data_IF_916992198928
#
_entry.id   IF_916992198928
#
_cell.length_a   1.000
_cell.length_b   1.000
_cell.length_c   1.000
_cell.angle_alpha   90.00
_cell.angle_beta   90.00
_cell.angle_gamma   90.00
#
_symmetry.space_group_name_H-M   'P 1'
#
loop_
_entity.id
_entity.type
_entity.pdbx_description
1 polymer ?
#
# COMPACT_ATOMS: atom_id res chain seq x y z
N UNK A 1 0.20 -66.53 -4.98
CA UNK A 1 1.07 -66.69 -5.65
C UNK A 1 1.28 -65.13 -5.41
N UNK A 2 1.93 -64.28 -4.78
CA UNK A 2 2.99 -63.21 -4.91
C UNK A 2 3.34 -62.78 -6.18
N UNK A 3 1.88 -61.36 -6.33
CA UNK A 3 2.71 -61.11 -7.92
C UNK A 3 3.67 -59.64 -7.17
N UNK A 4 4.52 -59.65 -7.57
CA UNK A 4 6.00 -58.46 -7.67
C UNK A 4 5.12 -57.63 -7.90
N UNK A 5 4.28 -57.22 -9.26
CA UNK A 5 3.85 -55.99 -9.83
C UNK A 5 2.69 -55.76 -8.77
N UNK A 6 2.27 -56.23 -7.85
CA UNK A 6 1.43 -55.52 -6.84
C UNK A 6 1.99 -54.98 -5.72
N UNK A 7 3.45 -55.43 -5.31
CA UNK A 7 4.44 -55.03 -4.14
C UNK A 7 4.84 -53.35 -4.75
N UNK A 8 5.13 -53.50 -6.28
CA UNK A 8 5.13 -52.76 -7.28
C UNK A 8 4.32 -51.64 -7.25
N UNK A 9 3.18 -51.78 -6.99
CA UNK A 9 2.34 -50.87 -7.07
C UNK A 9 1.77 -49.76 -5.79
N UNK A 10 1.80 -50.86 -4.95
CA UNK A 10 1.30 -50.34 -3.89
C UNK A 10 2.98 -49.60 -2.83
N UNK A 11 4.37 -49.49 -3.63
CA UNK A 11 5.47 -48.68 -3.32
C UNK A 11 5.37 -47.59 -4.42
N UNK A 12 4.35 -47.47 -5.80
CA UNK A 12 4.44 -46.31 -6.32
C UNK A 12 3.05 -45.51 -5.27
N UNK A 13 2.55 -45.93 -4.92
CA UNK A 13 0.92 -45.14 -4.41
C UNK A 13 1.57 -44.93 -3.34
N UNK A 14 2.42 -45.61 -2.23
CA UNK A 14 3.27 -44.74 -0.86
C UNK A 14 3.87 -43.47 -1.19
N UNK A 15 4.86 -43.47 -2.51
CA UNK A 15 5.52 -42.35 -3.06
C UNK A 15 4.55 -41.10 -3.35
N UNK A 16 3.42 -41.57 -4.02
CA UNK A 16 2.57 -40.58 -4.97
C UNK A 16 1.52 -39.92 -3.57
N UNK A 17 1.59 -40.98 -2.66
CA UNK A 17 0.49 -40.07 -1.16
C UNK A 17 1.59 -39.16 -0.95
N UNK A 18 2.72 -39.81 -0.26
CA UNK A 18 3.74 -38.60 0.12
C UNK A 18 3.67 -37.28 -0.78
N UNK A 19 3.86 -37.32 -2.01
CA UNK A 19 3.86 -36.14 -2.32
C UNK A 19 2.82 -35.28 -2.07
N UNK A 20 1.91 -36.17 -2.45
CA UNK A 20 0.34 -35.28 -2.53
C UNK A 20 0.36 -34.51 -1.38
N UNK A 21 0.65 -35.33 0.25
CA UNK A 21 0.96 -35.01 1.00
C UNK A 21 1.50 -33.93 1.51
N UNK A 22 2.72 -33.92 0.86
CA UNK A 22 3.28 -32.87 1.28
C UNK A 22 3.10 -31.41 1.04
N UNK A 23 2.66 -31.89 -0.99
CA UNK A 23 1.81 -30.59 -1.40
C UNK A 23 1.02 -29.79 -0.70
N UNK A 24 -0.14 -30.63 -0.30
CA UNK A 24 -1.22 -30.41 0.65
C UNK A 24 -0.66 -29.91 1.98
N UNK A 25 0.48 -30.22 2.72
CA UNK A 25 0.89 -29.06 3.87
C UNK A 25 1.90 -27.84 3.30
N UNK A 26 2.21 -28.22 2.24
CA UNK A 26 2.67 -26.91 2.04
C UNK A 26 1.44 -25.52 1.99
N UNK A 27 0.98 -26.24 1.00
CA UNK A 27 -0.52 -25.23 0.82
C UNK A 27 -1.61 -24.61 2.14
N UNK A 28 -1.53 -25.81 2.84
CA UNK A 28 -2.23 -25.39 4.37
C UNK A 28 -1.07 -24.23 5.05
N UNK A 29 0.12 -24.16 5.23
CA UNK A 29 0.92 -23.96 5.84
C UNK A 29 0.96 -22.03 5.28
N UNK A 30 0.75 -22.45 3.88
CA UNK A 30 0.51 -21.02 3.52
C UNK A 30 1.90 -20.76 2.58
N UNK A 31 2.99 -21.26 2.78
CA UNK A 31 4.37 -21.39 2.23
C UNK A 31 4.34 -21.44 -0.04
N UNK A 32 3.21 -22.15 0.12
CA UNK A 32 2.84 -21.89 -1.67
C UNK A 32 2.09 -20.87 -1.38
N UNK A 33 2.08 -19.57 -2.62
CA UNK A 33 1.65 -18.72 -2.31
C UNK A 33 -0.08 -18.65 -2.32
N UNK A 34 -1.02 -18.07 -1.56
CA UNK A 34 -2.69 -17.69 -2.04
C UNK A 34 -2.83 -17.50 -3.17
N UNK A 35 -3.76 -18.49 -3.85
CA UNK A 35 -3.95 -18.22 -4.79
C UNK A 35 -5.44 -17.34 -4.95
N UNK A 36 -5.31 -15.75 -4.70
CA UNK A 36 -6.03 -14.51 -4.61
C UNK A 36 -6.34 -14.69 -6.34
N UNK A 37 -7.73 -15.55 -6.36
CA UNK A 37 -7.91 -14.92 -7.66
C UNK A 37 -8.43 -13.69 -8.30
N UNK A 38 -7.76 -13.11 -8.97
CA UNK A 38 -7.76 -11.86 -9.54
C UNK A 38 -7.63 -10.91 -8.59
N UNK A 39 -5.96 -10.86 -8.05
CA UNK A 39 -5.04 -9.96 -6.53
C UNK A 39 -4.58 -9.44 -7.77
N UNK A 40 -4.10 -8.04 -7.29
CA UNK A 40 -3.30 -7.23 -8.06
C UNK A 40 -2.44 -5.95 -7.34
N UNK A 41 -1.36 -6.03 -7.59
CA UNK A 41 -0.48 -5.41 -6.69
C UNK A 41 -0.36 -3.89 -6.33
N UNK A 42 -0.16 -2.94 -5.28
CA UNK A 42 0.19 -1.91 -5.02
C UNK A 42 1.15 -1.98 -4.42
N UNK A 43 1.69 -0.33 -3.89
CA UNK A 43 2.88 -0.01 -3.23
C UNK A 43 2.56 0.99 -2.61
N UNK A 44 3.15 1.28 -1.20
CA UNK A 44 2.94 2.79 -0.57
C UNK A 44 4.90 2.72 -0.39
N UNK A 45 4.93 4.67 -0.62
CA UNK A 45 6.32 4.92 0.85
C UNK A 45 6.56 5.57 1.64
N UNK A 46 6.98 4.82 2.78
CA UNK A 46 6.86 4.92 3.90
C UNK A 46 8.39 5.83 4.69
N UNK A 47 8.51 6.40 5.48
CA UNK A 47 9.84 6.86 5.83
C UNK A 47 10.05 6.18 6.96
N UNK A 48 9.19 5.28 7.85
CA UNK A 48 9.59 4.10 8.99
C UNK A 48 8.36 2.93 8.89
N UNK A 49 9.69 1.74 8.05
CA UNK A 49 8.27 0.50 8.25
C UNK A 49 8.70 -0.56 9.42
N UNK A 50 9.66 -0.42 10.89
CA UNK A 50 10.03 -0.52 11.87
C UNK A 50 9.30 -1.79 12.05
N UNK A 51 9.52 -3.22 12.41
CA UNK A 51 8.90 -4.06 12.91
C UNK A 51 7.46 -4.66 11.67
N UNK A 52 7.23 -4.19 10.58
CA UNK A 52 7.02 -4.75 9.44
C UNK A 52 7.30 -6.10 8.57
N UNK A 53 7.34 -6.86 8.36
CA UNK A 53 7.84 -8.01 7.80
C UNK A 53 6.94 -8.43 6.53
N UNK A 54 7.67 -8.93 5.24
CA UNK A 54 6.88 -9.88 4.28
C UNK A 54 5.67 -10.64 4.52
N UNK A 55 4.62 -10.74 3.99
CA UNK A 55 3.60 -11.60 4.51
C UNK A 55 2.75 -11.02 5.74
N UNK A 56 3.09 -9.75 6.17
CA UNK A 56 2.17 -9.40 7.17
C UNK A 56 0.65 -8.63 6.58
N UNK A 57 -0.77 -8.45 7.04
CA UNK A 57 -1.64 -8.35 6.67
C UNK A 57 -1.36 -7.22 6.09
N UNK A 58 -2.37 -7.15 5.43
CA UNK A 58 -2.76 -5.24 4.57
C UNK A 58 -4.75 -5.84 5.39
N UNK A 59 -5.19 -4.80 5.76
CA UNK A 59 -6.13 -5.23 6.30
C UNK A 59 -7.23 -3.33 6.10
N UNK A 60 -8.14 -3.47 5.67
CA UNK A 60 -9.41 -2.25 5.45
C UNK A 60 -10.50 -2.35 6.28
N UNK A 61 -10.90 -1.41 7.43
CA UNK A 61 -11.98 -1.29 8.34
C UNK A 61 -11.85 -2.88 9.10
N UNK A 62 -10.50 -3.09 9.45
CA UNK A 62 -10.94 -4.57 10.61
C UNK A 62 -10.83 -5.56 9.41
N UNK A 63 -10.92 -5.57 8.41
CA UNK A 63 -11.14 -6.95 7.04
C UNK A 63 -9.61 -7.30 6.28
N UNK A 64 -9.29 -8.64 6.67
CA UNK A 64 -8.16 -8.41 5.57
C UNK A 64 -8.07 -8.86 4.40
N UNK A 65 -7.68 -7.77 3.35
CA UNK A 65 -7.82 -7.42 2.29
C UNK A 65 -6.62 -7.74 1.28
N UNK A 66 -5.35 -8.00 2.02
CA UNK A 66 -4.19 -8.43 1.11
C UNK A 66 -3.27 -8.93 2.65
N UNK A 67 -2.43 -8.55 1.74
CA UNK A 67 -0.46 -9.15 2.32
C UNK A 67 0.43 -8.42 1.52
N UNK A 68 1.80 -7.57 2.47
CA UNK A 68 2.71 -7.57 1.93
C UNK A 68 3.79 -8.83 1.12
N UNK A 69 3.94 -8.43 0.44
CA UNK A 69 4.53 -9.42 -0.51
C UNK A 69 6.25 -8.73 -0.50
N UNK A 70 6.93 -7.84 -0.33
CA UNK A 70 7.83 -7.10 -0.47
C UNK A 70 8.05 -5.84 0.11
N UNK A 71 9.61 -5.79 0.82
CA UNK A 71 10.19 -4.02 1.36
C UNK A 71 11.49 -3.51 1.26
N UNK A 72 11.81 -2.87 0.45
CA UNK A 72 12.36 -2.45 -0.11
C UNK A 72 13.19 -1.02 0.10
N UNK A 73 14.32 -0.87 0.40
CA UNK A 73 14.84 0.59 0.43
C UNK A 73 15.21 1.21 -0.58
N UNK A 74 14.70 2.75 -0.89
CA UNK A 74 15.40 3.63 -2.33
C UNK A 74 16.71 4.25 -1.63
N UNK A 75 17.83 4.24 -1.87
CA UNK A 75 18.92 5.06 -1.62
C UNK A 75 18.58 6.36 -1.64
N UNK A 76 18.11 7.10 -2.47
CA UNK A 76 17.95 8.43 -3.24
C UNK A 76 17.55 8.87 -2.07
N UNK A 77 16.26 8.81 -1.73
CA UNK A 77 14.97 8.81 -1.12
C UNK A 77 14.76 8.83 0.23
N UNK A 78 15.93 7.58 0.57
CA UNK A 78 15.68 6.99 1.67
C UNK A 78 14.69 6.40 2.87
N UNK A 79 13.39 6.58 1.81
CA UNK A 79 12.43 6.05 1.50
C UNK A 79 11.77 4.34 1.51
N UNK A 80 11.08 4.10 2.50
CA UNK A 80 11.30 2.41 2.80
C UNK A 80 9.81 2.62 1.03
N UNK A 81 10.18 1.58 -0.02
CA UNK A 81 8.52 1.06 -0.57
C UNK A 81 8.43 -0.40 -0.14
N UNK A 82 7.22 -0.45 0.30
CA UNK A 82 6.55 -1.57 0.45
C UNK A 82 5.53 -2.04 -0.31
N UNK A 83 5.73 -2.89 -1.26
CA UNK A 83 5.03 -3.77 -2.26
C UNK A 83 3.70 -4.78 -1.26
N UNK A 84 2.62 -4.43 -2.04
CA UNK A 84 1.38 -5.25 -1.31
C UNK A 84 0.35 -5.88 -2.59
N UNK A 85 0.24 -6.86 -1.97
CA UNK A 85 -0.81 -7.38 -2.98
C UNK A 85 -2.51 -7.51 -2.78
N UNK A 86 -3.30 -7.08 -3.14
CA UNK A 86 -4.89 -6.74 -2.39
C UNK A 86 -5.81 -8.05 -3.42
N UNK A 87 -6.78 -8.13 -2.75
CA UNK A 87 -7.97 -9.29 -3.29
C UNK A 87 -8.91 -8.00 -3.70
N UNK A 88 -9.14 -8.50 -5.68
CA UNK A 88 -9.89 -7.94 -5.76
C UNK A 88 -11.25 -8.01 -5.59
N UNK A 89 -11.47 -9.02 -5.56
CA UNK A 89 -13.07 -9.63 -4.85
C UNK A 89 -13.67 -8.46 -3.91
N UNK A 90 -12.67 -8.15 -3.18
CA UNK A 90 -13.22 -7.32 -1.76
C UNK A 90 -12.72 -5.61 -1.86
N UNK A 91 -11.46 -5.26 -3.10
CA UNK A 91 -11.28 -4.15 -3.16
C UNK A 91 -11.78 -3.51 -4.46
N UNK A 92 -12.28 -4.15 -5.29
CA UNK A 92 -13.12 -3.65 -6.32
C UNK A 92 -14.41 -4.04 -6.54
N UNK A 93 -14.99 -2.87 -7.21
CA UNK A 93 -16.58 -2.72 -7.74
C UNK A 93 -17.19 -3.85 -8.28
N UNK A 94 -18.05 -4.47 -8.10
CA UNK A 94 -18.77 -5.44 -8.82
C UNK A 94 -19.67 -4.81 -10.13
N UNK A 95 -20.36 -5.62 -10.75
CA UNK A 95 -20.46 -4.80 -11.90
C UNK A 95 -22.12 -3.84 -11.57
N UNK A 96 -22.92 -4.28 -10.46
CA UNK A 96 -24.14 -3.27 -10.24
C UNK A 96 -23.26 -2.19 -9.44
N UNK A 97 -22.04 -2.09 -8.74
CA UNK A 97 -21.83 -1.09 -7.77
C UNK A 97 -20.56 -0.19 -8.35
N UNK A 98 -19.85 -0.89 -9.58
CA UNK A 98 -19.91 0.18 -10.83
C UNK A 98 -20.74 0.82 -11.73
N UNK A 99 -22.09 0.31 -11.89
CA UNK A 99 -22.84 1.23 -12.29
C UNK A 99 -22.88 2.86 -11.62
N UNK A 100 -23.52 2.75 -10.67
CA UNK A 100 -23.55 3.91 -9.36
C UNK A 100 -22.28 4.26 -9.71
N UNK A 101 -20.86 4.03 -8.85
CA UNK A 101 -20.06 4.76 -8.96
C UNK A 101 -19.74 5.37 -10.43
N UNK A 102 -20.29 5.06 -11.84
CA UNK A 102 -20.29 5.72 -12.98
C UNK A 102 -21.31 6.74 -13.17
N UNK A 103 -22.40 6.31 -12.33
CA UNK A 103 -23.57 7.40 -12.69
C UNK A 103 -22.93 8.91 -11.75
N UNK A 104 -22.47 8.29 -10.44
CA UNK A 104 -21.74 9.37 -9.62
C UNK A 104 -20.87 10.51 -10.01
N UNK A 105 -19.88 9.48 -10.68
CA UNK A 105 -18.87 9.84 -11.39
C UNK A 105 -18.95 11.28 -12.65
N UNK A 106 -20.09 10.94 -13.30
CA UNK A 106 -20.83 11.05 -14.51
C UNK A 106 -21.10 12.67 -13.80
N UNK A 107 -22.34 12.30 -12.96
CA UNK A 107 -23.09 13.44 -12.65
C UNK A 107 -21.53 14.52 -12.19
N UNK A 108 -20.94 14.29 -11.39
CA UNK A 108 -19.41 15.33 -11.02
C UNK A 108 -18.66 16.06 -12.11
N UNK A 109 -18.74 15.19 -13.35
CA UNK A 109 -18.34 15.57 -14.32
C UNK A 109 -18.79 16.88 -14.84
N UNK A 110 -20.57 16.64 -14.86
CA UNK A 110 -21.23 17.59 -15.56
C UNK A 110 -20.99 18.44 -14.82
N UNK A 111 -21.43 18.76 -13.15
CA UNK A 111 -20.63 19.64 -12.95
C UNK A 111 -19.42 20.42 -12.65
N UNK A 112 -18.38 19.95 -13.45
CA UNK A 112 -16.60 20.56 -13.34
C UNK A 112 -17.29 21.69 -14.19
N UNK A 113 -16.44 23.16 -14.27
CA UNK A 113 -15.90 24.08 -14.98
C UNK A 113 -15.46 23.40 -16.03
N UNK A 114 -14.43 23.21 -16.14
CA UNK A 114 -14.14 22.36 -17.34
C UNK A 114 -14.74 21.71 -18.43
N UNK A 115 -16.23 20.99 -17.75
CA UNK A 115 -17.00 20.00 -18.69
C UNK A 115 -18.31 21.03 -19.46
N UNK A 116 -18.50 22.52 -18.19
CA UNK A 116 -19.32 22.90 -18.67
C UNK A 116 -19.04 24.39 -20.31
N UNK A 117 -17.40 24.50 -19.73
CA UNK A 117 -16.73 25.10 -21.38
C UNK A 117 -16.43 24.49 -22.22
N UNK A 118 -16.56 23.28 -22.29
CA UNK A 118 -16.30 22.40 -23.25
C UNK A 118 -17.06 22.29 -24.59
N UNK A 119 -16.84 22.10 -25.46
CA UNK A 119 -17.42 21.85 -27.06
C UNK A 119 -18.62 20.69 -26.64
N UNK A 120 -19.33 20.89 -27.58
CA UNK A 120 -20.62 19.02 -26.88
C UNK A 120 -19.42 18.39 -27.68
N UNK A 121 -18.12 17.93 -28.56
CA UNK A 121 -18.01 16.94 -28.92
C UNK A 121 -16.76 16.73 -28.23
N UNK A 122 -15.88 17.80 -27.03
CA UNK A 122 -15.13 17.48 -25.96
C UNK A 122 -15.86 16.52 -24.79
N UNK A 123 -17.29 17.06 -24.52
CA UNK A 123 -17.60 16.68 -23.45
C UNK A 123 -17.99 15.47 -23.78
N UNK A 124 -18.63 14.54 -24.74
CA UNK A 124 -19.03 13.47 -25.08
C UNK A 124 -17.20 12.62 -24.92
N UNK A 125 -16.10 13.28 -25.17
CA UNK A 125 -15.03 12.38 -25.25
C UNK A 125 -14.81 12.20 -23.64
N UNK A 126 -14.72 13.50 -23.22
CA UNK A 126 -14.80 12.93 -21.48
C UNK A 126 -15.34 12.16 -20.63
N UNK A 127 -17.10 12.25 -21.39
CA UNK A 127 -17.94 10.95 -20.60
C UNK A 127 -17.36 9.93 -21.12
N UNK A 128 -16.78 9.60 -21.73
CA UNK A 128 -16.83 8.01 -22.87
C UNK A 128 -15.14 7.69 -22.04
N UNK A 129 -14.27 8.63 -22.15
CA UNK A 129 -12.48 8.46 -21.36
C UNK A 129 -13.08 8.28 -19.95
N UNK A 130 -13.82 8.72 -19.32
CA UNK A 130 -14.38 8.49 -17.54
C UNK A 130 -15.13 7.36 -17.44
N UNK A 131 -15.99 6.93 -18.28
CA UNK A 131 -16.71 5.44 -18.39
C UNK A 131 -14.98 4.36 -18.44
N UNK A 132 -14.15 4.49 -19.54
CA UNK A 132 -13.30 3.69 -20.17
C UNK A 132 -12.28 3.48 -18.53
N UNK A 133 -11.76 4.45 -18.06
CA UNK A 133 -10.93 4.34 -16.67
C UNK A 133 -11.51 3.89 -15.60
N UNK A 134 -12.81 3.79 -15.42
CA UNK A 134 -13.64 3.11 -14.14
C UNK A 134 -13.68 1.77 -14.04
N UNK A 135 -13.24 0.95 -15.54
CA UNK A 135 -13.02 -0.85 -15.61
C UNK A 135 -11.86 -0.80 -14.71
N UNK A 136 -11.29 -0.12 -14.28
CA UNK A 136 -9.92 -0.19 -13.70
C UNK A 136 -9.54 -0.25 -12.17
N UNK A 137 -10.69 0.51 -11.51
CA UNK A 137 -10.57 1.06 -10.39
C UNK A 137 -10.78 0.29 -9.49
N UNK A 138 -9.83 0.45 -8.28
CA UNK A 138 -10.15 -0.11 -6.77
C UNK A 138 -11.33 0.84 -5.92
N UNK A 139 -11.84 0.12 -4.84
CA UNK A 139 -12.43 0.59 -3.89
C UNK A 139 -11.64 1.59 -2.86
N UNK A 140 -10.67 1.94 -3.15
CA UNK A 140 -10.05 2.72 -2.30
C UNK A 140 -9.85 4.38 -3.24
N UNK A 141 -9.70 5.19 -2.08
CA UNK A 141 -10.05 6.67 -2.42
C UNK A 141 -8.99 6.89 -2.52
N UNK A 142 -8.77 8.22 -3.23
CA UNK A 142 -7.40 9.05 -3.80
C UNK A 142 -6.57 9.38 -2.45
N UNK A 143 -7.23 9.94 -1.92
CA UNK A 143 -7.45 10.38 -0.50
C UNK A 143 -7.11 9.35 0.50
N UNK A 144 -7.58 8.22 0.54
CA UNK A 144 -7.46 7.41 1.41
C UNK A 144 -5.92 7.50 2.06
N UNK A 145 -5.40 6.83 3.39
CA UNK A 145 -4.30 6.95 3.76
C UNK A 145 -4.19 5.09 4.38
N UNK A 146 -2.69 5.10 4.38
CA UNK A 146 -2.17 3.82 4.74
C UNK A 146 -1.11 3.85 5.63
N UNK A 147 -1.13 2.73 6.79
CA UNK A 147 -0.54 3.26 7.90
C UNK A 147 0.10 1.75 8.63
N UNK A 148 1.51 1.88 9.21
CA UNK A 148 1.90 0.65 9.61
C UNK A 148 1.25 0.56 11.30
N UNK A 149 0.43 -0.29 11.76
CA UNK A 149 -0.72 -0.88 12.85
C UNK A 149 0.20 -1.53 13.63
N UNK A 150 -0.32 -2.01 14.60
CA UNK A 150 -0.19 -2.94 15.57
C UNK A 150 -0.81 -3.19 15.92
N UNK A 151 -1.02 -5.34 16.20
CA UNK A 151 -2.01 -5.82 16.63
C UNK A 151 -1.93 -5.60 18.15
N UNK A 152 -2.97 -5.09 18.71
CA UNK A 152 -2.99 -4.45 20.15
C UNK A 152 -1.41 -3.97 21.20
N UNK A 153 -1.21 -4.42 21.99
CA UNK A 153 0.16 -3.56 22.77
C UNK A 153 1.18 -4.38 21.74
N UNK A 154 1.29 -5.48 21.65
CA UNK A 154 2.85 -6.15 21.60
C UNK A 154 2.56 -7.61 20.21
N UNK A 155 1.57 -7.23 19.61
CA UNK A 155 1.21 -8.02 18.16
C UNK A 155 2.05 -7.44 16.87
N UNK A 156 1.60 -8.34 16.32
CA UNK A 156 2.49 -8.43 15.24
C UNK A 156 2.04 -6.81 14.24
N UNK A 157 3.15 -6.01 13.41
CA UNK A 157 2.63 -4.84 13.00
C UNK A 157 2.02 -5.35 11.75
N UNK A 158 1.38 -4.59 10.65
CA UNK A 158 0.52 -4.84 9.85
C UNK A 158 -0.17 -3.14 8.84
N UNK A 159 -0.16 -3.35 7.85
CA UNK A 159 -0.58 -2.29 7.10
C UNK A 159 -2.42 -1.78 7.14
N UNK A 160 -2.91 -1.34 7.43
CA UNK A 160 -4.09 -0.22 8.08
C UNK A 160 -4.46 0.76 6.46
N UNK A 161 -5.19 0.09 6.08
CA UNK A 161 -5.94 1.28 4.74
C UNK A 161 -7.33 2.07 5.96
N UNK A 162 -7.36 3.85 5.90
CA UNK A 162 -7.88 3.97 6.49
C UNK A 162 -9.08 4.61 4.92
N UNK A 163 -10.00 4.14 4.82
CA UNK A 163 -10.48 5.32 3.52
C UNK A 163 -10.71 6.47 3.73
N UNK A 164 -10.73 7.39 2.66
CA UNK A 164 -11.03 8.73 2.74
C UNK A 164 -12.21 9.15 2.57
N UNK A 165 -12.58 10.38 2.45
CA UNK A 165 -14.06 10.67 1.92
C UNK A 165 -14.24 10.87 0.54
N UNK A 166 -12.86 10.74 -0.24
CA UNK A 166 -12.89 11.24 -1.64
C UNK A 166 -14.16 10.44 -2.52
N UNK A 167 -13.88 11.30 -3.76
CA UNK A 167 -14.60 10.55 -5.27
C UNK A 167 -13.93 9.93 -6.42
N UNK A 168 -13.04 9.81 -6.18
CA UNK A 168 -11.45 9.87 -6.91
C UNK A 168 -11.32 8.23 -6.13
N UNK A 169 -10.51 7.53 -7.10
CA UNK A 169 -10.39 5.99 -6.80
C UNK A 169 -9.01 5.88 -7.30
N UNK A 170 -8.20 5.07 -6.88
CA UNK A 170 -6.60 4.85 -7.11
C UNK A 170 -7.26 3.73 -8.07
N UNK A 171 -6.40 3.44 -9.00
CA UNK A 171 -6.21 2.41 -9.92
C UNK A 171 -5.79 0.79 -9.28
N UNK A 172 -5.84 -0.06 -10.30
CA UNK A 172 -5.05 -1.09 -9.97
C UNK A 172 -3.89 -1.17 -10.17
N UNK A 173 -2.45 -0.80 -9.54
CA UNK A 173 -0.92 -1.37 -9.83
C UNK A 173 -0.73 0.60 -9.09
N UNK A 174 -1.38 1.25 -9.05
CA UNK A 174 -1.00 2.74 -8.48
C UNK A 174 -0.66 2.67 -6.87
N UNK A 175 0.13 3.62 -6.24
CA UNK A 175 0.79 3.48 -5.57
C UNK A 175 -0.04 4.79 -4.38
N UNK A 176 -0.51 4.14 -3.00
CA UNK A 176 -1.17 5.03 -2.26
C UNK A 176 -0.22 6.35 -1.64
N UNK A 177 -0.52 7.60 -1.43
CA UNK A 177 0.27 9.03 -1.47
C UNK A 177 0.22 9.10 0.04
N UNK A 178 -0.92 8.68 0.39
CA UNK A 178 -0.79 9.04 2.28
C UNK A 178 -0.41 8.37 2.60
N UNK A 179 1.06 8.15 3.51
CA UNK A 179 1.68 7.41 4.18
C UNK A 179 1.89 7.89 5.67
N UNK A 180 1.47 6.89 6.30
CA UNK A 180 1.89 6.90 7.89
C UNK A 180 2.87 5.62 8.49
N UNK A 181 4.02 6.49 8.60
CA UNK A 181 5.01 5.36 9.17
C UNK A 181 4.92 4.84 10.99
N UNK A 182 5.32 3.94 11.35
CA UNK A 182 5.46 3.43 12.62
C UNK A 182 5.92 4.46 13.75
N UNK A 183 5.29 4.38 14.85
CA UNK A 183 6.34 5.43 16.46
C UNK A 183 6.81 4.29 16.65
N UNK A 184 8.30 4.11 16.83
CA UNK A 184 9.06 3.55 17.87
C UNK A 184 8.65 3.61 19.40
N UNK A 185 8.39 3.16 20.35
CA UNK A 185 8.14 3.03 21.64
C UNK A 185 9.30 4.47 22.67
N UNK A 186 10.05 4.08 21.83
CA UNK A 186 11.20 5.58 22.48
C UNK A 186 10.80 6.71 22.28
N UNK A 187 10.48 6.91 20.59
CA UNK A 187 10.26 8.43 20.61
C UNK A 187 8.60 8.42 21.34
N UNK A 188 7.92 7.63 21.28
CA UNK A 188 6.35 7.87 22.24
C UNK A 188 6.70 8.41 23.74
N UNK A 189 7.88 7.39 24.22
CA UNK A 189 7.91 7.53 25.67
C UNK A 189 8.68 8.90 25.72
N UNK A 190 9.65 9.68 24.49
CA UNK A 190 10.08 10.88 24.51
C UNK A 190 9.16 11.73 24.75
N UNK A 191 8.64 11.65 23.74
CA UNK A 191 7.47 12.23 23.64
C UNK A 191 6.47 12.72 24.71
N UNK A 192 6.05 11.77 25.87
CA UNK A 192 5.34 11.63 26.90
C UNK A 192 6.06 12.05 27.78
N UNK A 193 7.30 12.08 28.25
CA UNK A 193 7.85 12.84 29.46
C UNK A 193 8.51 13.83 29.17
N UNK A 194 8.92 14.43 27.27
CA UNK A 194 9.09 15.95 27.28
C UNK A 194 7.75 16.84 27.01
N UNK A 195 6.49 16.12 27.04
CA UNK A 195 5.56 16.90 27.42
C UNK A 195 4.89 17.30 26.35
N UNK A 196 5.47 16.55 25.03
CA UNK A 196 4.80 16.96 23.59
C UNK A 196 5.06 18.55 22.81
N UNK A 197 5.94 19.01 23.69
CA UNK A 197 6.69 19.82 22.84
C UNK A 197 7.69 19.55 21.79
N UNK A 198 6.71 19.70 20.40
CA UNK A 198 7.62 19.56 18.93
C UNK A 198 8.34 20.37 18.83
N UNK A 199 9.68 19.62 18.41
CA UNK A 199 10.68 20.36 17.38
C UNK A 199 10.05 20.89 16.23
N UNK A 200 9.17 21.98 16.25
CA UNK A 200 8.77 22.52 14.82
C UNK A 200 9.81 23.40 14.75
N UNK A 201 11.42 23.74 14.06
CA UNK A 201 12.69 24.56 14.39
C UNK A 201 13.65 24.20 13.28
N UNK A 202 13.63 23.48 11.98
CA UNK A 202 14.68 23.98 11.10
C UNK A 202 14.18 24.26 9.94
N UNK A 203 13.45 25.56 9.97
CA UNK A 203 12.91 26.77 8.84
C UNK A 203 13.37 27.93 9.52
N UNK A 204 14.47 28.73 10.15
CA UNK A 204 14.48 30.26 10.16
C UNK A 204 15.83 30.13 9.88
N UNK A 205 16.26 29.81 8.96
CA UNK A 205 18.19 30.39 8.31
C UNK A 205 18.12 30.92 6.85
N UNK A 206 16.88 32.23 6.55
CA UNK A 206 16.89 32.84 5.73
C UNK A 206 16.49 34.46 6.27
N UNK A 207 17.02 35.68 6.27
CA UNK A 207 16.70 36.99 6.17
C UNK A 207 17.08 37.67 7.89
N UNK A 208 18.52 37.30 8.00
CA UNK A 208 18.41 39.44 8.01
C UNK A 208 19.80 39.60 8.76
N UNK A 209 21.11 39.89 8.32
CA UNK A 209 21.60 40.68 8.48
C UNK A 209 22.76 41.10 7.73
N UNK A 210 22.37 42.38 6.68
CA UNK A 210 23.81 43.09 6.16
C UNK A 210 23.85 44.18 7.35
N UNK A 211 25.11 44.67 7.40
CA UNK A 211 25.71 45.61 7.71
C UNK A 211 27.52 45.18 8.17
N UNK A 212 28.11 45.59 7.14
CA UNK A 212 29.30 46.03 7.48
C UNK A 212 30.03 45.95 8.84
N UNK A 213 31.34 45.75 9.16
CA UNK A 213 32.89 45.46 9.04
C UNK A 213 33.82 45.24 9.60
N UNK A 214 34.94 44.11 9.94
CA UNK A 214 35.87 44.38 9.54
C UNK A 214 36.87 43.07 9.31
N UNK A 215 37.57 42.91 8.91
CA UNK A 215 39.29 41.93 8.66
C UNK A 215 39.38 41.18 9.60
N UNK A 216 39.37 40.19 9.55
CA UNK A 216 41.16 38.85 9.79
C UNK A 216 40.62 37.74 8.91
N UNK A 217 41.27 37.30 8.12
CA UNK A 217 41.61 36.21 7.47
C UNK A 217 42.00 34.99 8.54
N UNK A 218 41.50 33.60 8.26
CA UNK A 218 42.16 32.50 7.48
C UNK A 218 41.57 31.45 7.69
N UNK A 219 41.42 30.36 6.25
CA UNK A 219 41.55 29.52 5.80
C UNK A 219 42.04 28.30 6.72
N UNK A 220 41.48 27.25 6.73
CA UNK A 220 41.79 25.87 7.13
C UNK A 220 40.79 24.66 6.90
N UNK A 221 41.16 24.46 5.42
CA UNK A 221 40.64 22.79 5.63
C UNK A 221 41.70 22.02 6.56
N UNK A 222 40.87 20.75 6.58
CA UNK A 222 42.19 19.77 7.13
C UNK A 222 41.22 18.10 6.79
N UNK A 223 42.02 17.54 5.17
CA UNK A 223 42.12 16.14 5.02
C UNK A 223 40.72 15.28 5.26
#
# INVERSE_FOLDING_TARGET
MKSRASELAVGIFVILTGIALFFLAMKVSGLMGTNLRDSYSMTASFDNVNGLKPRAKVTMSGVTIGRVTDITLDPVSRLATVRFDLDGKLTSFNKEQLKKVQANALEELRYSTEYSEAAPSKQKEMEKQLVANMNSITSIDEDAYIMVATNGLLGEKYLKVVPGGGLNYIKRGESIANTQGTMDLEDLISKFITGGAGKSSAKAAEENTSTESTEDAQTSFVE
#
